data_IF_179561515322
#
_entry.id   IF_179561515322
#
_cell.length_a   1.000
_cell.length_b   1.000
_cell.length_c   1.000
_cell.angle_alpha   90.00
_cell.angle_beta   90.00
_cell.angle_gamma   90.00
#
_symmetry.space_group_name_H-M   'P 1'
#
loop_
_entity.id
_entity.type
_entity.pdbx_description
1 polymer ?
#
# COMPACT_ATOMS: atom_id res chain seq x y z
N UNK A 1 40.81 -26.20 55.70
CA UNK A 1 41.35 -25.91 54.61
C UNK A 1 40.38 -26.59 53.54
N UNK A 2 39.28 -25.80 52.74
CA UNK A 2 38.58 -26.31 51.53
C UNK A 2 37.21 -25.37 51.55
N UNK A 3 37.32 -23.97 50.98
CA UNK A 3 36.40 -23.05 50.81
C UNK A 3 35.77 -23.25 49.13
N UNK A 4 34.56 -23.52 48.97
CA UNK A 4 33.80 -23.77 48.14
C UNK A 4 33.61 -22.08 47.05
N UNK A 5 33.93 -22.37 45.80
CA UNK A 5 33.87 -20.99 44.71
C UNK A 5 32.41 -21.40 44.08
N UNK A 6 31.75 -19.87 44.25
CA UNK A 6 30.67 -20.24 43.90
C UNK A 6 31.20 -18.85 42.99
N UNK A 7 30.57 -19.89 41.93
CA UNK A 7 30.96 -18.95 40.54
C UNK A 7 29.48 -18.70 40.36
N UNK A 8 29.15 -17.13 40.15
CA UNK A 8 28.02 -16.78 39.97
C UNK A 8 28.19 -16.09 38.36
N UNK A 9 27.64 -17.13 37.37
CA UNK A 9 27.58 -16.70 35.89
C UNK A 9 26.19 -15.54 36.07
N UNK A 10 26.97 -14.22 35.55
CA UNK A 10 25.84 -13.62 35.07
C UNK A 10 25.57 -13.36 33.64
N UNK A 11 24.66 -14.36 33.27
CA UNK A 11 24.55 -14.23 31.94
C UNK A 11 24.10 -12.49 31.75
N UNK A 12 24.60 -11.92 30.66
CA UNK A 12 23.90 -10.95 29.72
C UNK A 12 22.92 -11.52 29.11
N UNK A 13 22.28 -11.00 29.66
CA UNK A 13 20.84 -10.90 29.03
C UNK A 13 20.55 -9.62 27.89
N UNK A 14 20.97 -9.68 26.83
CA UNK A 14 20.86 -8.54 25.48
C UNK A 14 19.57 -8.29 25.51
N UNK A 15 19.12 -8.04 25.87
CA UNK A 15 17.71 -7.40 25.45
C UNK A 15 17.40 -6.21 24.11
N UNK A 16 17.89 -6.99 22.91
CA UNK A 16 17.42 -6.20 21.99
C UNK A 16 16.36 -5.63 21.74
N UNK A 17 16.01 -4.20 22.12
CA UNK A 17 14.90 -3.64 22.34
C UNK A 17 14.31 -3.73 20.68
N UNK A 18 14.01 -4.12 20.37
CA UNK A 18 13.01 -4.32 18.69
C UNK A 18 12.11 -2.95 19.28
N UNK A 19 12.39 -1.84 18.15
CA UNK A 19 12.15 -0.49 18.41
C UNK A 19 10.41 -0.72 18.12
N UNK A 20 9.80 -0.13 19.32
CA UNK A 20 8.22 -0.23 19.02
C UNK A 20 7.63 0.22 18.08
N UNK A 21 7.18 0.15 17.40
CA UNK A 21 5.88 0.57 16.03
C UNK A 21 4.84 1.54 17.15
N UNK A 22 5.64 2.85 16.94
CA UNK A 22 4.48 3.64 17.90
C UNK A 22 3.27 4.00 17.08
N UNK A 23 1.75 4.15 18.00
CA UNK A 23 0.73 3.94 17.49
C UNK A 23 0.53 5.18 16.65
N UNK A 24 1.11 5.69 16.25
CA UNK A 24 0.83 6.96 15.30
C UNK A 24 2.22 7.91 15.48
N UNK A 25 3.28 8.34 14.42
CA UNK A 25 4.21 9.02 14.24
C UNK A 25 4.24 9.58 12.98
N UNK A 26 5.02 11.15 12.83
CA UNK A 26 5.31 11.89 12.27
C UNK A 26 6.06 11.22 10.97
N UNK A 27 6.02 11.64 9.45
CA UNK A 27 7.28 11.48 8.68
C UNK A 27 7.78 12.27 8.70
N UNK A 28 9.02 11.88 7.58
CA UNK A 28 10.22 12.97 7.41
C UNK A 28 9.47 13.98 6.43
N UNK A 29 10.14 15.21 6.55
CA UNK A 29 8.98 16.14 5.60
C UNK A 29 9.23 16.12 4.46
N UNK A 30 10.37 15.14 4.08
CA UNK A 30 10.76 14.84 2.31
C UNK A 30 9.53 13.60 2.01
N UNK A 31 8.72 13.02 3.20
CA UNK A 31 7.81 12.03 2.60
C UNK A 31 6.45 13.03 2.75
N UNK A 32 5.86 13.64 2.09
CA UNK A 32 4.81 14.58 2.31
C UNK A 32 3.80 14.30 1.12
N UNK A 33 3.28 13.38 0.24
CA UNK A 33 2.50 13.45 -0.86
C UNK A 33 2.36 11.48 -0.65
N UNK A 34 2.95 10.86 0.09
CA UNK A 34 2.62 9.34 1.11
C UNK A 34 1.36 8.97 -0.15
N UNK A 35 1.79 8.16 -1.14
CA UNK A 35 1.26 7.35 -2.28
C UNK A 35 1.66 5.72 -2.00
N UNK A 36 2.68 4.93 -1.41
CA UNK A 36 2.52 3.89 -1.39
C UNK A 36 3.51 3.62 0.44
N UNK A 37 3.40 2.62 0.70
CA UNK A 37 4.21 1.87 2.20
C UNK A 37 4.37 0.44 1.69
N UNK A 38 5.47 0.07 1.96
CA UNK A 38 6.03 -1.79 2.11
C UNK A 38 6.63 -1.66 3.27
N UNK A 39 6.54 -2.33 4.35
CA UNK A 39 7.28 -2.94 5.25
C UNK A 39 8.13 -4.28 4.91
N UNK A 40 9.72 -4.05 4.89
CA UNK A 40 10.49 -5.11 4.72
C UNK A 40 10.80 -5.62 5.59
N UNK A 41 11.23 -6.60 5.38
CA UNK A 41 11.71 -7.91 6.18
C UNK A 41 12.64 -7.85 7.41
N UNK A 42 13.29 -6.69 7.36
CA UNK A 42 14.09 -5.94 8.41
C UNK A 42 13.62 -4.77 9.48
N UNK A 43 11.88 -4.82 8.70
CA UNK A 43 10.96 -3.94 9.95
C UNK A 43 11.13 -2.79 9.80
N UNK A 44 11.83 -2.18 8.41
CA UNK A 44 11.99 -0.63 7.58
C UNK A 44 10.70 -0.85 6.93
N UNK A 45 10.29 0.96 7.60
CA UNK A 45 9.37 1.10 6.28
C UNK A 45 9.88 1.74 5.29
N UNK A 46 9.23 1.77 4.35
CA UNK A 46 9.58 1.75 2.72
C UNK A 46 8.59 2.41 2.05
N UNK A 47 8.95 3.63 1.95
CA UNK A 47 8.15 4.96 1.30
C UNK A 47 8.18 5.54 0.44
N UNK A 48 6.78 6.10 -0.79
CA UNK A 48 7.25 6.86 -2.05
C UNK A 48 5.94 8.35 -2.09
N UNK A 49 6.30 9.65 -2.62
CA UNK A 49 5.91 10.10 -2.83
C UNK A 49 4.60 9.96 -4.10
N UNK A 50 3.57 10.08 -4.55
CA UNK A 50 2.37 10.87 -5.84
C UNK A 50 3.46 10.78 -6.67
N UNK A 51 2.66 10.98 -7.75
CA UNK A 51 3.03 12.16 -9.02
C UNK A 51 3.70 12.97 -8.95
N UNK A 52 4.88 13.77 -10.21
CA UNK A 52 5.09 14.39 -10.38
C UNK A 52 6.43 14.75 -9.18
N UNK A 53 6.43 14.32 -8.10
CA UNK A 53 7.90 13.84 -7.51
C UNK A 53 9.45 13.07 -8.09
N UNK A 54 10.24 12.99 -7.60
CA UNK A 54 11.56 12.41 -8.02
C UNK A 54 11.43 11.29 -7.60
N UNK A 55 11.67 10.20 -8.32
CA UNK A 55 11.69 8.30 -8.16
C UNK A 55 12.80 8.15 -6.86
N UNK A 56 11.97 8.33 -6.02
CA UNK A 56 12.66 8.26 -4.74
C UNK A 56 11.65 7.19 -3.72
N UNK A 57 12.97 6.44 -3.29
CA UNK A 57 12.14 5.83 -1.77
C UNK A 57 12.90 6.17 -0.49
N UNK A 58 12.24 6.28 0.53
CA UNK A 58 12.50 6.60 1.44
C UNK A 58 12.08 5.82 2.91
N UNK A 59 13.67 5.23 3.49
CA UNK A 59 13.22 4.21 4.45
C UNK A 59 13.29 5.12 6.01
N UNK A 60 12.60 4.40 6.58
CA UNK A 60 12.04 4.69 8.21
C UNK A 60 11.69 3.54 8.70
N UNK A 61 12.46 4.01 10.30
CA UNK A 61 11.83 3.05 11.25
C UNK A 61 10.34 3.54 11.54
N UNK A 62 10.41 2.50 12.46
CA UNK A 62 8.90 2.54 13.17
C UNK A 62 8.12 3.91 14.20
N UNK A 63 9.37 4.53 14.34
CA UNK A 63 9.12 6.15 15.19
C UNK A 63 9.14 7.45 14.44
N UNK A 64 9.53 7.04 12.76
CA UNK A 64 9.31 8.05 12.15
C UNK A 64 10.46 8.78 11.30
N UNK A 65 11.87 8.11 11.60
CA UNK A 65 12.76 8.79 11.81
C UNK A 65 13.59 8.26 10.39
N UNK A 66 14.28 9.05 9.60
CA UNK A 66 14.45 8.94 8.20
C UNK A 66 16.10 8.07 8.23
N UNK A 67 16.27 6.80 8.14
CA UNK A 67 16.87 6.03 7.80
C UNK A 67 17.67 6.23 6.83
N UNK A 68 17.51 6.18 5.85
CA UNK A 68 18.15 6.56 4.30
C UNK A 68 17.13 6.79 2.85
N UNK A 69 17.70 7.29 2.28
CA UNK A 69 16.90 7.76 0.67
C UNK A 69 17.86 7.05 -0.47
N UNK A 70 16.73 6.12 -1.48
CA UNK A 70 17.42 5.26 -2.53
C UNK A 70 16.77 6.64 -3.98
N UNK A 71 17.52 7.20 -4.91
CA UNK A 71 16.76 7.91 -5.70
C UNK A 71 17.53 6.69 -7.12
N UNK A 72 16.21 7.09 -7.94
CA UNK A 72 16.52 6.07 -9.02
C UNK A 72 16.48 7.25 -10.55
N UNK A 73 17.44 7.90 -10.69
CA UNK A 73 17.41 8.91 -11.32
C UNK A 73 17.43 8.09 -13.41
N UNK A 74 15.96 8.63 -13.66
CA UNK A 74 15.46 8.20 -15.27
C UNK A 74 14.65 7.21 -15.19
N UNK A 75 14.50 6.83 -14.20
CA UNK A 75 12.67 5.93 -14.12
C UNK A 75 11.69 7.21 -14.10
N UNK A 76 10.60 6.42 -15.23
CA UNK A 76 9.76 7.70 -14.56
C UNK A 76 8.72 7.31 -13.86
N UNK A 77 8.55 8.75 -13.74
CA UNK A 77 7.52 8.87 -12.59
C UNK A 77 6.37 9.56 -12.50
N UNK A 78 5.60 9.14 -13.90
CA UNK A 78 4.34 9.74 -14.31
C UNK A 78 3.56 9.80 -13.17
N UNK A 79 2.90 8.47 -12.44
CA UNK A 79 1.34 8.47 -11.69
C UNK A 79 2.62 7.39 -11.13
N UNK A 80 3.30 7.43 -9.72
CA UNK A 80 3.51 6.28 -9.05
C UNK A 80 2.52 6.32 -7.84
N UNK A 81 2.03 4.83 -7.90
CA UNK A 81 0.81 5.05 -7.29
C UNK A 81 1.22 4.11 -5.49
N UNK A 82 1.66 3.00 -5.56
CA UNK A 82 1.87 1.90 -4.89
C UNK A 82 2.82 1.43 -5.20
N UNK A 83 3.59 0.55 -3.93
CA UNK A 83 4.57 -0.32 -3.42
C UNK A 83 4.60 -1.39 -2.86
N UNK A 84 4.91 -2.88 -3.46
CA UNK A 84 5.27 -3.92 -2.43
C UNK A 84 6.14 -4.68 -2.75
N UNK A 85 6.43 -5.77 -1.87
CA UNK A 85 7.95 -6.47 -1.90
C UNK A 85 7.43 -8.20 -2.13
N UNK A 86 8.40 -8.86 -2.73
CA UNK A 86 8.95 -10.40 -2.97
C UNK A 86 9.22 -10.98 -1.32
N UNK A 87 8.72 -11.65 -1.67
CA UNK A 87 10.25 -12.48 -0.45
C UNK A 87 11.25 -13.07 -0.65
N UNK A 88 11.81 -12.37 -2.04
CA UNK A 88 12.95 -12.41 -2.24
C UNK A 88 13.57 -10.72 -1.50
N UNK A 89 12.79 -9.90 -1.37
CA UNK A 89 13.06 -8.83 -1.42
C UNK A 89 13.21 -7.76 -2.27
N UNK A 90 12.88 -8.45 -3.54
CA UNK A 90 12.90 -7.50 -4.78
C UNK A 90 11.28 -6.39 -4.58
N UNK A 91 11.24 -5.59 -4.80
CA UNK A 91 9.97 -4.39 -4.62
C UNK A 91 9.82 -3.74 -5.69
N UNK A 92 7.95 -3.91 -6.03
CA UNK A 92 7.66 -3.79 -7.22
C UNK A 92 6.69 -2.32 -6.92
N UNK A 93 7.13 -1.39 -8.08
CA UNK A 93 6.32 -0.20 -7.97
C UNK A 93 5.68 -0.02 -8.96
N UNK A 94 3.98 0.60 -8.53
CA UNK A 94 3.36 0.86 -10.12
C UNK A 94 3.64 1.97 -10.24
N UNK A 95 3.83 2.03 -11.30
CA UNK A 95 3.81 3.36 -12.05
C UNK A 95 2.63 3.50 -13.58
N UNK A 96 1.09 3.16 -13.03
CA UNK A 96 0.00 2.98 -13.26
C UNK A 96 -1.50 3.53 -13.05
N UNK A 97 -1.37 4.87 -12.44
CA UNK A 97 -1.90 5.86 -12.10
C UNK A 97 -2.63 6.22 -13.50
N UNK A 98 -3.81 6.83 -13.43
CA UNK A 98 -4.27 7.51 -15.06
C UNK A 98 -6.19 8.04 -13.84
N UNK A 99 -5.77 9.17 -13.92
CA UNK A 99 -6.94 10.08 -13.51
C UNK A 99 -7.51 10.57 -14.79
N UNK A 100 -7.31 10.79 -15.80
CA UNK A 100 -7.78 10.89 -16.85
C UNK A 100 -8.41 9.75 -18.04
N UNK A 101 -8.17 8.27 -17.72
CA UNK A 101 -8.06 6.86 -17.98
C UNK A 101 -8.21 7.12 -19.57
N UNK A 102 -6.95 7.50 -19.26
CA UNK A 102 -6.46 7.71 -20.62
C UNK A 102 -4.84 7.35 -21.39
N UNK A 103 -4.23 6.49 -20.22
CA UNK A 103 -2.73 6.13 -20.30
C UNK A 103 -2.79 5.09 -21.48
N UNK A 104 -1.69 4.74 -21.94
CA UNK A 104 -1.32 3.55 -22.54
C UNK A 104 -0.12 2.98 -22.03
N UNK A 105 0.64 3.53 -21.29
CA UNK A 105 1.95 3.28 -21.04
C UNK A 105 2.47 2.96 -19.41
N UNK A 106 1.25 2.41 -19.28
CA UNK A 106 1.30 1.57 -17.80
C UNK A 106 2.14 0.77 -17.21
N UNK A 107 2.54 1.34 -16.36
CA UNK A 107 4.07 -0.20 -15.68
C UNK A 107 4.41 -0.68 -14.40
N UNK A 108 5.20 -1.64 -14.03
CA UNK A 108 5.25 -1.65 -12.74
C UNK A 108 7.00 -1.88 -12.66
N UNK A 109 7.68 -1.14 -12.12
CA UNK A 109 9.22 -1.22 -11.98
C UNK A 109 9.27 -2.21 -10.93
N UNK A 110 10.32 -3.17 -11.12
CA UNK A 110 11.06 -4.39 -10.35
C UNK A 110 12.29 -3.61 -10.26
N UNK A 111 12.97 -3.57 -8.75
CA UNK A 111 13.95 -3.20 -8.34
C UNK A 111 13.92 -4.15 -8.09
N UNK A 112 15.34 -4.87 -8.22
CA UNK A 112 15.85 -6.57 -6.96
C UNK A 112 16.28 -5.78 -5.93
N UNK A 113 16.42 -6.79 -5.26
CA UNK A 113 17.07 -6.70 -3.51
C UNK A 113 18.78 -6.90 -3.65
N UNK A 114 19.16 -7.34 -5.29
CA UNK A 114 20.65 -7.17 -5.06
C UNK A 114 20.37 -5.69 -5.43
N UNK A 115 21.65 -4.74 -5.48
CA UNK A 115 21.57 -3.66 -5.79
C UNK A 115 22.93 -3.77 -7.19
N UNK A 116 23.77 -5.15 -7.46
CA UNK A 116 23.96 -5.33 -8.56
C UNK A 116 23.34 -5.50 -10.17
N UNK A 117 21.60 -6.04 -9.69
CA UNK A 117 21.31 -6.23 -10.71
C UNK A 117 20.28 -4.89 -11.33
N UNK A 118 20.38 -5.44 -12.67
CA UNK A 118 19.61 -3.79 -13.53
C UNK A 118 17.72 -3.98 -12.94
N UNK A 119 17.27 -2.96 -12.86
CA UNK A 119 16.20 -2.56 -12.90
C UNK A 119 15.46 -2.89 -14.00
N UNK A 120 14.18 -3.61 -13.79
CA UNK A 120 13.56 -3.93 -15.20
C UNK A 120 11.55 -3.39 -14.78
N UNK A 121 11.50 -3.60 -15.98
CA UNK A 121 9.61 -3.46 -15.72
C UNK A 121 8.74 -4.53 -16.80
N UNK A 122 7.52 -4.45 -15.77
CA UNK A 122 6.31 -5.14 -16.33
C UNK A 122 5.30 -3.82 -17.24
N UNK A 123 5.18 -3.77 -18.51
CA UNK A 123 4.31 -3.22 -19.10
C UNK A 123 3.49 -3.76 -19.07
N UNK A 124 1.74 -3.03 -18.75
CA UNK A 124 0.89 -3.99 -18.79
C UNK A 124 -0.27 -3.18 -19.72
N UNK A 125 -1.33 -3.39 -19.95
CA UNK A 125 -2.39 -3.19 -20.91
C UNK A 125 -3.73 -3.88 -19.97
N UNK A 126 -4.81 -2.85 -19.58
CA UNK A 126 -6.59 -3.29 -19.17
C UNK A 126 -6.72 -4.11 -20.34
N UNK A 127 -7.12 -5.39 -20.16
CA UNK A 127 -8.00 -6.25 -21.49
C UNK A 127 -9.54 -6.13 -21.57
N UNK A 128 -10.28 -5.00 -20.62
CA UNK A 128 -11.51 -4.34 -21.27
C UNK A 128 -11.44 -3.05 -21.47
N UNK A 129 -10.50 -2.42 -21.70
CA UNK A 129 -10.11 -0.71 -21.93
C UNK A 129 -10.57 -0.55 -23.27
N UNK A 130 -12.00 -0.64 -24.04
CA UNK A 130 -11.59 -0.44 -25.34
C UNK A 130 -11.69 1.19 -26.27
N UNK A 131 -11.59 2.48 -24.85
CA UNK A 131 -11.75 4.09 -25.06
C UNK A 131 -10.66 4.16 -24.04
N UNK A 132 -10.18 5.55 -24.68
CA UNK A 132 -9.34 6.28 -23.40
C UNK A 132 -9.72 7.75 -24.04
N UNK A 133 -10.28 8.43 -22.98
CA UNK A 133 -11.03 7.32 -21.59
C UNK A 133 -12.45 6.57 -22.22
N UNK A 134 -12.82 6.36 -21.41
CA UNK A 134 -14.23 5.28 -21.64
C UNK A 134 -15.22 6.27 -21.10
N UNK A 135 -16.88 5.85 -22.09
CA UNK A 135 -17.96 6.65 -21.89
C UNK A 135 -17.93 6.80 -20.05
N UNK A 136 -18.54 7.66 -19.19
CA UNK A 136 -19.33 7.65 -18.22
C UNK A 136 -20.31 6.74 -17.70
N UNK A 137 -21.09 5.62 -17.06
CA UNK A 137 -19.85 5.50 -15.75
C UNK A 137 -18.76 4.93 -15.57
N UNK A 138 -18.28 3.98 -16.98
CA UNK A 138 -17.62 2.78 -17.14
C UNK A 138 -16.11 3.66 -16.74
N UNK A 139 -15.55 4.90 -16.36
CA UNK A 139 -14.54 5.38 -16.19
C UNK A 139 -14.00 4.44 -14.80
N UNK A 140 -13.34 3.59 -14.74
CA UNK A 140 -12.67 2.33 -13.60
C UNK A 140 -11.20 1.70 -14.62
N UNK A 141 -10.61 2.90 -15.11
CA UNK A 141 -9.28 2.22 -15.88
C UNK A 141 -7.79 3.35 -14.68
N UNK A 142 -8.09 3.35 -13.42
CA UNK A 142 -6.99 4.18 -13.32
C UNK A 142 -6.94 3.60 -11.85
N UNK A 143 -5.66 2.67 -12.04
CA UNK A 143 -5.12 1.83 -10.69
C UNK A 143 -4.06 2.42 -9.63
N UNK A 144 -4.64 2.57 -8.58
CA UNK A 144 -3.99 2.87 -7.35
C UNK A 144 -3.68 2.01 -5.90
N UNK A 145 -3.35 0.40 -6.69
CA UNK A 145 -3.30 -0.59 -5.18
C UNK A 145 -2.91 -1.49 -5.71
N UNK A 146 -2.09 -2.44 -5.22
CA UNK A 146 -1.19 -3.63 -5.69
C UNK A 146 -0.86 -4.07 -4.37
N UNK A 147 -0.77 -5.92 -4.62
CA UNK A 147 -0.08 -6.61 -4.03
C UNK A 147 0.90 -7.59 -4.45
N UNK A 148 1.89 -8.01 -3.58
CA UNK A 148 2.44 -9.10 -4.28
C UNK A 148 1.94 -10.44 -3.95
N UNK A 149 1.15 -11.56 -4.97
CA UNK A 149 1.11 -12.79 -3.45
C UNK A 149 1.68 -13.86 -5.13
N UNK A 150 2.69 -15.04 -4.13
CA UNK A 150 3.20 -16.10 -4.71
C UNK A 150 3.91 -15.68 -5.70
N UNK A 151 3.31 -15.54 -7.14
CA UNK A 151 4.13 -15.23 -8.50
C UNK A 151 3.79 -13.96 -9.91
N UNK A 152 2.50 -13.12 -9.01
CA UNK A 152 2.18 -12.51 -9.51
C UNK A 152 1.51 -11.07 -8.42
N UNK A 153 1.52 -10.25 -9.20
CA UNK A 153 0.92 -8.55 -8.65
C UNK A 153 -0.54 -8.42 -8.92
N UNK A 154 -1.76 -8.59 -7.68
CA UNK A 154 -2.47 -8.25 -7.77
C UNK A 154 -2.82 -6.87 -7.38
N UNK A 155 -3.16 -6.26 -8.61
CA UNK A 155 -3.72 -4.92 -8.76
C UNK A 155 -5.32 -4.69 -8.63
N UNK A 156 -5.63 -3.57 -8.22
CA UNK A 156 -6.80 -2.55 -7.38
C UNK A 156 -7.08 -1.45 -8.59
N UNK A 157 -8.07 -1.52 -9.29
CA UNK A 157 -8.37 -0.37 -10.10
C UNK A 157 -9.50 0.87 -8.79
N UNK A 158 -9.19 2.17 -8.80
CA UNK A 158 -9.97 3.09 -8.13
C UNK A 158 -10.80 3.53 -9.27
N UNK A 159 -12.51 3.95 -8.72
CA UNK A 159 -13.25 4.21 -9.47
C UNK A 159 -13.22 5.69 -9.34
N UNK A 160 -14.22 7.01 -10.32
CA UNK A 160 -14.22 7.78 -9.96
C UNK A 160 -15.64 8.33 -8.91
N UNK A 161 -15.35 9.37 -8.23
CA UNK A 161 -16.37 10.17 -7.26
C UNK A 161 -17.47 10.71 -8.31
N UNK A 162 -18.82 10.12 -7.58
CA UNK A 162 -19.92 10.80 -8.19
C UNK A 162 -20.64 9.77 -10.00
N UNK A 163 -19.47 9.72 -10.22
CA UNK A 163 -19.37 9.07 -11.87
C UNK A 163 -19.41 8.01 -11.86
N UNK A 164 -18.44 7.43 -10.89
CA UNK A 164 -18.57 5.75 -11.23
C UNK A 164 -19.37 5.04 -11.02
N UNK A 165 -19.12 3.77 -10.83
CA UNK A 165 -20.20 2.58 -10.73
C UNK A 165 -20.27 1.83 -8.77
N UNK A 166 -18.94 2.16 -8.43
CA UNK A 166 -18.63 1.89 -6.65
C UNK A 166 -17.84 0.65 -6.98
N UNK A 167 -17.31 -0.03 -8.03
CA UNK A 167 -16.43 -1.14 -7.90
C UNK A 167 -15.23 -0.65 -8.33
N UNK A 168 -14.42 -1.33 -7.21
CA UNK A 168 -13.24 -1.66 -7.81
C UNK A 168 -12.73 -3.28 -8.27
N UNK A 169 -12.06 -2.88 -9.65
CA UNK A 169 -11.76 -4.12 -10.19
C UNK A 169 -10.24 -4.60 -10.18
N UNK A 170 -10.43 -6.21 -9.71
CA UNK A 170 -8.81 -6.94 -9.74
C UNK A 170 -8.31 -7.40 -10.34
N UNK A 171 -7.33 -7.07 -10.56
CA UNK A 171 -6.66 -7.46 -12.28
C UNK A 171 -4.97 -8.42 -11.79
N UNK A 172 -4.42 -9.54 -12.44
CA UNK A 172 -3.89 -10.14 -12.31
C UNK A 172 -2.60 -10.27 -13.38
N UNK A 173 -1.43 -9.92 -13.02
CA UNK A 173 -0.10 -9.77 -14.07
C UNK A 173 0.72 -10.95 -13.30
N UNK A 174 1.58 -11.73 -14.04
CA UNK A 174 2.90 -12.05 -13.75
C UNK A 174 3.89 -11.00 -12.96
N UNK A 175 4.47 -11.41 -12.39
CA UNK A 175 5.67 -11.21 -10.90
C UNK A 175 7.19 -11.23 -12.02
N UNK A 176 7.03 -10.82 -12.85
CA UNK A 176 8.44 -10.99 -14.26
C UNK A 176 8.21 -9.69 -15.31
N UNK A 177 9.42 -9.77 -15.62
CA UNK A 177 9.66 -8.72 -16.67
C UNK A 177 8.85 -9.03 -18.05
N UNK A 178 8.14 -8.26 -18.66
CA UNK A 178 7.70 -8.37 -20.23
C UNK A 178 6.62 -7.60 -20.12
N UNK A 179 5.37 -7.80 -21.38
CA UNK A 179 4.41 -7.07 -21.62
C UNK A 179 3.48 -7.84 -21.72
N UNK A 180 2.34 -7.32 -21.04
CA UNK A 180 1.14 -8.19 -20.50
C UNK A 180 0.23 -7.64 -20.85
N UNK A 181 -1.42 -8.64 -21.34
CA UNK A 181 -2.71 -8.16 -21.13
C UNK A 181 -2.61 -8.90 -19.57
N UNK A 182 -3.16 -7.85 -18.97
CA UNK A 182 -3.49 -8.16 -17.24
C UNK A 182 -5.12 -9.18 -17.85
N UNK A 183 -5.29 -9.85 -16.33
CA UNK A 183 -6.35 -10.46 -16.66
C UNK A 183 -7.47 -10.03 -15.50
N UNK A 184 -8.67 -9.91 -15.79
CA UNK A 184 -9.86 -9.36 -14.99
C UNK A 184 -10.24 -10.13 -14.28
N UNK A 185 -10.03 -10.28 -12.91
CA UNK A 185 -10.22 -11.71 -12.17
C UNK A 185 -11.47 -11.74 -11.85
N UNK A 186 -11.39 -10.58 -10.99
CA UNK A 186 -12.76 -10.33 -10.14
C UNK A 186 -12.88 -8.68 -10.19
N UNK A 187 -14.25 -8.06 -9.14
CA UNK A 187 -14.07 -6.69 -8.72
C UNK A 187 -15.58 -7.01 -7.40
N UNK A 188 -15.47 -5.42 -7.16
CA UNK A 188 -15.82 -5.74 -5.06
C UNK A 188 -16.78 -4.33 -5.48
N UNK A 189 -17.69 -4.26 -4.84
CA UNK A 189 -18.21 -3.22 -5.03
C UNK A 189 -18.04 -2.67 -3.57
N UNK A 190 -17.31 -1.01 -3.25
CA UNK A 190 -17.28 -0.30 -2.00
C UNK A 190 -18.78 0.26 -1.89
N UNK A 191 -19.13 0.66 -0.42
CA UNK A 191 -20.01 1.01 -0.46
C UNK A 191 -19.72 2.97 -0.17
N UNK A 192 -20.49 3.47 -0.29
CA UNK A 192 -20.86 4.91 -0.36
C UNK A 192 -19.92 5.83 -0.81
N UNK A 193 -19.79 5.18 -2.17
CA UNK A 193 -18.80 6.00 -2.72
C UNK A 193 -17.27 6.04 -2.65
N UNK A 194 -16.82 5.28 -1.79
CA UNK A 194 -15.56 4.73 -1.47
C UNK A 194 -14.33 4.19 -2.60
N UNK A 195 -13.38 4.99 -2.83
CA UNK A 195 -12.28 4.28 -3.32
C UNK A 195 -11.32 3.62 -3.13
N UNK A 196 -10.35 3.11 -3.69
CA UNK A 196 -9.30 2.22 -3.32
C UNK A 196 -8.47 3.16 -3.52
N UNK A 197 -7.38 3.61 -2.37
CA UNK A 197 -6.57 4.40 -2.62
C UNK A 197 -4.79 3.33 -1.92
N UNK A 198 -5.20 2.16 -1.81
CA UNK A 198 -4.15 0.59 -1.45
C UNK A 198 -4.74 -0.09 -0.64
N UNK A 199 -3.74 -1.27 -1.13
CA UNK A 199 -3.73 -2.98 -0.85
C UNK A 199 -2.59 -2.74 0.05
N UNK A 200 -2.84 -4.64 0.90
CA UNK A 200 -1.38 -5.00 1.09
C UNK A 200 -2.31 -6.54 1.64
N UNK A 201 -1.17 -7.26 1.59
CA UNK A 201 -0.99 -9.08 1.94
C UNK A 201 -1.05 -8.94 3.39
N UNK A 202 -0.82 -9.96 3.95
CA UNK A 202 -0.24 -10.41 5.51
C UNK A 202 0.87 -11.31 4.71
N UNK A 203 1.53 -11.12 6.26
CA UNK A 203 2.80 -12.04 6.00
C UNK A 203 2.50 -13.42 5.72
N UNK A 204 1.75 -14.08 6.45
CA UNK A 204 1.32 -15.45 6.04
C UNK A 204 0.34 -15.50 4.78
N UNK A 205 0.16 -14.53 4.37
CA UNK A 205 -0.57 -14.28 2.89
C UNK A 205 -1.86 -15.78 3.17
N UNK A 206 -2.79 -15.61 3.89
CA UNK A 206 -3.85 -15.59 4.50
C UNK A 206 -5.03 -14.85 4.30
N UNK A 207 -5.03 -13.67 4.37
CA UNK A 207 -6.11 -12.62 4.30
C UNK A 207 -5.15 -10.88 3.65
N UNK A 208 -6.10 -10.53 3.31
CA UNK A 208 -5.31 -9.08 2.20
C UNK A 208 -6.47 -8.02 3.03
N UNK A 209 -5.84 -6.89 2.76
CA UNK A 209 -6.51 -5.55 3.24
C UNK A 209 -6.86 -4.14 1.78
N UNK A 210 -7.85 -4.27 1.77
CA UNK A 210 -8.00 -2.49 0.74
C UNK A 210 -8.34 -1.02 1.81
N UNK A 211 -7.66 -0.29 1.59
CA UNK A 211 -7.89 1.01 2.26
C UNK A 211 -8.98 1.67 1.22
N UNK A 212 -9.88 1.78 1.91
CA UNK A 212 -11.36 2.76 1.15
C UNK A 212 -11.04 4.17 1.41
N UNK A 213 -11.23 5.14 0.97
CA UNK A 213 -11.12 6.30 0.88
C UNK A 213 -12.30 7.05 0.72
N UNK A 214 -13.28 7.99 1.38
CA UNK A 214 -14.24 8.72 0.94
C UNK A 214 -14.06 10.12 1.15
N UNK A 215 -14.18 11.30 -0.05
CA UNK A 215 -14.28 12.43 0.29
C UNK A 215 -15.26 13.03 -0.25
N UNK A 216 -15.51 13.71 0.50
CA UNK A 216 -16.46 15.07 0.28
C UNK A 216 -16.28 16.27 0.44
N UNK A 217 -16.95 17.80 -0.19
CA UNK A 217 -16.94 18.83 0.47
C UNK A 217 -18.19 19.31 1.32
N UNK A 218 -18.12 19.52 2.49
CA UNK A 218 -19.52 20.17 3.25
C UNK A 218 -19.32 21.58 3.36
N UNK A 219 -20.71 21.76 3.04
CA UNK A 219 -21.39 23.14 3.13
C UNK A 219 -20.44 23.92 1.60
N UNK A 220 -19.90 22.76 0.60
CA UNK A 220 -18.90 23.26 -0.54
C UNK A 220 -17.86 23.53 -0.53
N UNK A 221 -17.25 23.49 0.74
CA UNK A 221 -15.75 24.29 1.07
C UNK A 221 -15.19 23.80 2.09
N UNK A 222 -15.95 22.60 2.84
CA UNK A 222 -15.48 21.92 4.23
C UNK A 222 -14.50 20.56 3.90
N UNK A 223 -13.77 20.54 3.76
CA UNK A 223 -13.08 19.32 2.64
C UNK A 223 -13.51 17.98 4.35
N UNK A 224 -14.34 16.65 4.22
CA UNK A 224 -14.60 15.78 4.39
C UNK A 224 -14.30 14.62 4.07
N UNK A 225 -13.16 13.39 4.96
CA UNK A 225 -13.09 12.53 4.11
C UNK A 225 -12.99 11.60 5.70
N UNK A 226 -13.66 9.82 5.19
CA UNK A 226 -13.90 9.10 6.27
C UNK A 226 -12.98 7.86 4.70
N UNK A 227 -11.84 7.30 6.08
CA UNK A 227 -11.24 5.99 5.44
C UNK A 227 -11.84 4.67 6.36
N UNK A 228 -11.92 3.76 5.57
CA UNK A 228 -12.15 2.19 5.89
C UNK A 228 -11.34 1.11 5.35
N UNK A 229 -10.83 0.40 6.65
CA UNK A 229 -9.76 -0.63 6.11
C UNK A 229 -10.64 -1.81 5.78
N UNK A 230 -11.27 -2.88 4.45
CA UNK A 230 -11.48 -3.89 4.26
C UNK A 230 -10.92 -4.94 4.30
N UNK A 231 -10.99 -6.43 5.23
CA UNK A 231 -10.50 -6.91 5.62
C UNK A 231 -10.88 -8.04 4.99
N UNK A 232 -10.65 -9.34 4.11
CA UNK A 232 -10.93 -10.02 3.62
C UNK A 232 -9.77 -11.78 4.14
N UNK A 233 -10.76 -12.35 5.04
CA UNK A 233 -10.08 -13.71 5.59
C UNK A 233 -9.91 -14.53 4.92
N UNK A 234 -9.15 -15.08 4.98
CA UNK A 234 -9.07 -16.73 4.59
C UNK A 234 -9.65 -17.34 3.01
N UNK A 235 -9.03 -16.76 2.30
CA UNK A 235 -9.44 -16.88 0.38
C UNK A 235 -8.61 -17.96 0.08
N UNK A 236 -9.40 -18.53 -0.93
CA UNK A 236 -8.30 -19.47 -1.63
C UNK A 236 -8.36 -19.29 -2.90
N UNK A 237 -6.57 -19.72 -2.98
CA UNK A 237 -5.72 -19.30 -4.45
C UNK A 237 -5.61 -17.59 -4.90
N UNK A 238 -6.30 -17.37 -5.43
CA UNK A 238 -6.45 -15.63 -6.19
C UNK A 238 -8.28 -15.22 -5.85
N UNK A 239 -8.76 -16.10 -5.05
CA UNK A 239 -10.39 -15.87 -5.59
C UNK A 239 -10.63 -14.75 -4.02
N UNK A 240 -9.99 -13.84 -3.95
CA UNK A 240 -9.89 -12.63 -3.37
C UNK A 240 -11.41 -12.17 -2.42
N UNK A 241 -12.07 -11.59 -3.37
CA UNK A 241 -13.74 -11.29 -2.97
C UNK A 241 -14.84 -12.55 -2.80
N UNK A 242 -14.29 -13.98 -2.50
CA UNK A 242 -15.45 -14.91 -2.22
C UNK A 242 -15.89 -14.64 -1.67
N UNK A 243 -15.56 -14.13 -0.24
CA UNK A 243 -15.92 -13.86 0.80
C UNK A 243 -16.32 -12.62 1.56
N UNK A 244 -17.34 -12.04 1.73
CA UNK A 244 -17.42 -10.92 2.52
C UNK A 244 -16.65 -9.90 3.03
N UNK A 245 -16.22 -8.82 3.15
CA UNK A 245 -15.09 -8.05 4.16
C UNK A 245 -15.10 -8.26 5.68
N UNK A 246 -14.81 -7.82 6.39
CA UNK A 246 -14.63 -7.52 7.71
C UNK A 246 -14.13 -5.25 7.93
N UNK A 247 -14.69 -4.98 8.39
CA UNK A 247 -14.83 -3.19 8.14
C UNK A 247 -13.94 -2.79 8.86
N UNK A 248 -12.90 -1.93 9.10
CA UNK A 248 -12.79 -1.47 10.14
C UNK A 248 -12.72 0.46 9.42
N UNK A 249 -13.83 0.93 10.16
CA UNK A 249 -13.44 2.39 10.02
C UNK A 249 -12.46 3.40 10.90
N UNK A 250 -11.59 4.15 10.09
CA UNK A 250 -10.96 4.55 11.09
C UNK A 250 -11.67 6.21 11.50
N UNK A 251 -11.08 5.96 13.05
CA UNK A 251 -12.25 7.41 13.26
C UNK A 251 -11.22 8.99 12.55
N UNK A 252 -12.34 9.55 12.01
CA UNK A 252 -11.72 10.94 11.40
C UNK A 252 -11.34 12.00 12.62
N UNK A 253 -10.15 12.63 12.09
CA UNK A 253 -9.97 13.62 13.14
C UNK A 253 -10.78 14.91 12.41
N UNK A 254 -10.90 16.02 13.46
CA UNK A 254 -11.78 17.05 12.76
C UNK A 254 -11.88 17.12 11.62
N UNK A 255 -9.92 17.62 10.64
CA UNK A 255 -9.63 17.81 9.69
C UNK A 255 -9.80 16.33 8.21
N UNK A 256 -10.15 16.87 7.42
CA UNK A 256 -9.85 15.50 6.75
C UNK A 256 -8.44 15.53 6.20
N UNK A 257 -8.35 13.81 5.92
CA UNK A 257 -6.95 13.16 5.63
C UNK A 257 -7.19 12.26 4.93
N UNK A 258 -6.16 12.07 3.65
CA UNK A 258 -5.90 11.42 2.22
C UNK A 258 -5.32 10.24 3.15
N UNK A 259 -5.69 9.13 3.12
CA UNK A 259 -4.51 8.07 3.16
C UNK A 259 -4.66 6.94 2.70
N UNK A 260 -3.51 7.17 1.68
CA UNK A 260 -3.26 6.10 0.34
C UNK A 260 -2.39 5.13 0.60
N UNK A 261 -1.22 5.35 1.51
CA UNK A 261 -0.52 3.99 1.71
C UNK A 261 -1.12 3.26 2.73
N UNK A 262 -0.89 1.98 2.57
CA UNK A 262 -1.39 0.65 3.51
C UNK A 262 -0.52 -0.53 3.88
N UNK A 263 -0.24 -0.90 4.85
CA UNK A 263 0.89 -2.39 4.81
C UNK A 263 0.43 -3.19 6.18
N UNK A 264 0.55 -4.72 6.10
CA UNK A 264 0.64 -5.14 7.59
C UNK A 264 1.84 -4.98 7.73
N UNK A 265 2.52 -4.77 9.48
CA UNK A 265 3.21 -4.21 10.14
C UNK A 265 3.33 -6.23 10.55
N UNK A 266 2.45 -7.00 11.26
CA UNK A 266 2.25 -8.27 11.45
C UNK A 266 0.56 -9.01 11.21
N UNK A 267 0.83 -9.98 12.16
CA UNK A 267 -0.91 -10.88 10.98
C UNK A 267 -2.10 -9.85 11.20
N UNK A 268 -1.80 -9.35 12.77
CA UNK A 268 -2.83 -8.47 13.42
C UNK A 268 -2.68 -6.99 13.33
N UNK A 269 -2.03 -6.65 12.57
CA UNK A 269 -1.78 -4.78 12.69
C UNK A 269 -1.16 -4.29 11.46
N UNK A 270 -1.90 -3.36 10.98
CA UNK A 270 -1.73 -2.74 9.81
C UNK A 270 -0.68 -1.57 10.39
N UNK A 271 -0.06 -1.20 9.24
CA UNK A 271 0.25 0.91 9.64
C UNK A 271 -0.69 1.27 7.87
N UNK A 272 -0.84 2.51 8.43
CA UNK A 272 -1.86 3.24 7.31
C UNK A 272 -0.83 4.31 7.55
N UNK A 273 -0.38 5.08 5.99
CA UNK A 273 0.09 6.58 5.84
C UNK A 273 -1.02 7.32 5.69
N UNK A 274 -0.49 8.88 5.82
CA UNK A 274 -1.92 9.99 5.11
C UNK A 274 -1.09 11.15 4.76
N UNK A 275 -1.27 11.61 3.58
CA UNK A 275 -0.41 12.95 3.21
C UNK A 275 -0.09 14.22 4.25
N UNK A 276 0.57 14.96 3.79
CA UNK A 276 0.52 16.36 4.72
C UNK A 276 -0.32 17.35 3.70
N UNK A 277 -1.27 17.45 4.80
CA UNK A 277 -2.47 19.02 4.37
C UNK A 277 -1.63 19.86 4.80
N UNK A 278 -2.68 21.12 4.67
CA UNK A 278 -2.15 22.58 4.92
C UNK A 278 -1.85 22.62 6.60
N UNK A 279 -2.19 21.74 7.21
CA UNK A 279 -2.37 22.19 8.80
C UNK A 279 -1.80 21.00 9.91
N UNK A 280 -1.46 19.55 9.17
CA UNK A 280 -1.62 18.33 9.38
C UNK A 280 -0.59 17.89 8.90
N UNK A 281 0.49 17.29 9.07
CA UNK A 281 2.37 16.79 8.93
C UNK A 281 1.50 15.34 8.13
N UNK A 282 2.21 14.73 7.33
CA UNK A 282 2.48 13.91 6.71
C UNK A 282 2.93 12.49 8.03
N UNK A 283 2.12 11.69 8.10
CA UNK A 283 2.20 10.62 9.30
C UNK A 283 1.25 9.63 8.68
N UNK A 284 1.86 8.45 9.82
CA UNK A 284 1.97 6.88 9.60
C UNK A 284 0.82 6.75 10.93
N UNK A 285 0.25 5.72 10.67
CA UNK A 285 -0.76 5.29 11.88
C UNK A 285 -0.79 3.81 12.07
N UNK A 286 -0.45 2.99 13.23
CA UNK A 286 -0.49 1.97 13.42
C UNK A 286 -2.43 1.33 13.92
N UNK A 287 -2.69 0.45 13.18
CA UNK A 287 -3.82 0.08 13.55
C UNK A 287 -4.08 -1.83 13.50
N UNK A 288 -4.57 -1.80 14.96
CA UNK A 288 -4.52 -3.03 15.47
C UNK A 288 -6.06 -3.70 15.18
N UNK A 289 -5.79 -4.99 14.40
CA UNK A 289 -7.55 -5.95 14.41
C UNK A 289 -7.49 -6.57 15.55
N UNK A 290 -9.10 -6.39 15.12
CA UNK A 290 -9.04 -7.61 16.39
C UNK A 290 -9.45 -8.96 15.88
N UNK A 291 -8.91 -9.93 17.21
CA UNK A 291 -9.41 -11.52 17.04
C UNK A 291 -10.68 -12.15 15.75
N UNK A 292 -11.78 -11.19 16.27
CA UNK A 292 -12.60 -10.85 14.83
C UNK A 292 -12.55 -10.99 13.60
N UNK A 293 -11.21 -10.60 12.74
CA UNK A 293 -10.84 -10.50 11.81
C UNK A 293 -10.16 -11.40 11.24
N UNK A 294 -9.70 -12.62 12.05
CA UNK A 294 -9.01 -13.96 11.33
C UNK A 294 -9.76 -14.93 11.95
N UNK A 295 -10.51 -14.79 12.80
CA UNK A 295 -11.67 -15.98 12.48
C UNK A 295 -12.18 -16.91 11.43
#
# INVERSE_FOLDING_TARGET
>A
MKLPILLLFFGLLAFSAEAQVKSHFKLPEAVREVSGLVINQEGQFIWHNDSGHEPKLYFTDGQGELLHILHYPGLPATDWEDITQSPSGDLFIGNFGSNCHCRYDLAIYILPASPDEPIDSINFHYPDQMAFPPGEPWRNFNMEAMFWYRDSLHLFSKNTIEKGNDYTKHYVIPAQPGNYKAILRDSFQLKRQQLVTGAAISPDGSSFALLGLYAKRFLGFIPQSKATIYVFPKFDGDRFFDKKPLKKSIRPYIYALQYEAIDFYDEETLVIGSEKTIIIPAKAKRIRLGKRFFR
#
